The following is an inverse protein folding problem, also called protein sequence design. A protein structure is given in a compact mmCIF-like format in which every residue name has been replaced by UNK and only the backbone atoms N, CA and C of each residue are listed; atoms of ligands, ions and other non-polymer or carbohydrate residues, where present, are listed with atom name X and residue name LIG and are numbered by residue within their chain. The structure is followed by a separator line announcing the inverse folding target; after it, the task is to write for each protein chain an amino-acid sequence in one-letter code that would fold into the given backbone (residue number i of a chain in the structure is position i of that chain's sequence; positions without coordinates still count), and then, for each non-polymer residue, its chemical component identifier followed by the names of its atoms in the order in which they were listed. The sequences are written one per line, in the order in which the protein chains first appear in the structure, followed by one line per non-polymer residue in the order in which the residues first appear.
data_IF_985881295205
#
_entry.id   IF_985881295205
#
_cell.length_a   1.000
_cell.length_b   1.000
_cell.length_c   1.000
_cell.angle_alpha   90.00
_cell.angle_beta   90.00
_cell.angle_gamma   90.00
#
_symmetry.space_group_name_H-M   'P 1'
#
loop_
_entity.id
_entity.type
_entity.pdbx_description
1 polymer ?
#
# COMPACT_ATOMS: atom_id res chain seq x y z
N UNK A 1 -39.47 32.48 17.66
CA UNK A 1 -38.44 31.87 16.79
C UNK A 1 -37.22 31.29 17.94
N UNK A 2 -36.93 30.43 18.52
CA UNK A 2 -35.99 30.40 19.36
C UNK A 2 -34.70 29.98 18.79
N UNK A 3 -33.81 31.39 18.33
CA UNK A 3 -32.33 31.43 18.05
C UNK A 3 -31.21 30.40 19.02
N UNK A 4 -31.91 30.10 20.28
CA UNK A 4 -31.09 29.52 20.69
C UNK A 4 -30.86 27.58 20.11
N UNK A 5 -32.05 27.04 19.50
CA UNK A 5 -32.30 25.96 19.39
C UNK A 5 -31.39 25.86 18.25
N UNK A 6 -31.29 26.48 17.09
CA UNK A 6 -31.00 26.53 15.92
C UNK A 6 -29.18 26.27 15.92
N UNK A 7 -28.61 27.13 17.22
CA UNK A 7 -27.27 27.23 17.42
C UNK A 7 -26.89 26.11 18.54
N UNK A 8 -28.00 25.52 19.35
CA UNK A 8 -27.04 24.01 19.55
C UNK A 8 -27.94 22.65 18.39
N UNK A 9 -28.11 23.13 17.78
CA UNK A 9 -27.95 22.19 16.27
C UNK A 9 -27.33 21.93 15.72
N UNK A 10 -26.41 23.32 15.44
CA UNK A 10 -25.22 23.74 14.56
C UNK A 10 -23.84 23.20 15.22
N UNK A 11 -24.19 23.32 16.80
CA UNK A 11 -22.62 23.11 17.79
C UNK A 11 -23.02 21.31 17.51
N UNK A 12 -24.20 20.69 18.30
CA UNK A 12 -23.87 19.19 17.60
C UNK A 12 -23.53 18.69 16.30
N UNK A 13 -23.70 19.57 15.42
CA UNK A 13 -24.18 19.08 14.06
C UNK A 13 -21.71 19.30 13.72
N UNK A 14 -21.30 20.42 14.92
CA UNK A 14 -19.60 20.33 14.52
C UNK A 14 -19.13 19.32 15.33
N UNK A 15 -19.76 19.16 16.45
CA UNK A 15 -19.15 17.56 16.96
C UNK A 15 -18.71 16.72 16.60
N UNK A 16 -20.06 16.48 16.01
CA UNK A 16 -20.56 15.37 15.20
C UNK A 16 -19.83 14.76 13.73
N UNK A 17 -19.10 16.08 13.08
CA UNK A 17 -18.13 15.73 12.03
C UNK A 17 -17.26 15.56 12.87
N UNK A 18 -16.28 15.86 14.06
CA UNK A 18 -15.15 15.76 14.38
C UNK A 18 -14.90 14.60 14.87
N UNK A 19 -15.89 13.86 15.77
CA UNK A 19 -15.56 12.23 15.56
C UNK A 19 -15.58 11.04 15.02
N UNK A 20 -15.78 11.76 13.35
CA UNK A 20 -15.33 10.59 12.55
C UNK A 20 -14.36 10.81 12.28
N UNK A 21 -12.93 11.90 12.57
CA UNK A 21 -11.68 11.15 12.36
C UNK A 21 -10.98 10.34 13.65
N UNK A 22 -11.79 8.69 13.21
CA UNK A 22 -11.00 8.09 13.65
C UNK A 22 -9.36 7.34 13.32
N UNK A 23 -8.92 8.59 13.87
CA UNK A 23 -7.50 8.65 14.21
C UNK A 23 -6.94 6.99 14.83
N UNK A 24 -6.82 6.07 13.90
CA UNK A 24 -6.32 4.80 14.64
C UNK A 24 -4.95 5.12 15.59
N UNK A 25 -4.99 5.88 16.49
CA UNK A 25 -3.69 5.28 17.70
C UNK A 25 -4.00 3.92 18.25
N UNK A 26 -3.09 2.79 17.33
CA UNK A 26 -2.71 1.91 17.76
C UNK A 26 -2.04 1.85 18.44
N UNK A 27 -1.71 0.85 19.49
CA UNK A 27 -0.76 1.03 21.05
C UNK A 27 0.62 1.01 20.61
N UNK A 28 1.41 2.17 21.26
CA UNK A 28 3.05 2.22 20.93
C UNK A 28 3.84 1.25 21.07
N UNK A 29 3.19 0.14 21.59
CA UNK A 29 4.41 -1.50 21.91
C UNK A 29 4.36 -2.42 20.80
N UNK A 30 3.71 -2.30 19.95
CA UNK A 30 3.22 -3.90 19.17
C UNK A 30 4.64 -3.61 18.04
N UNK A 31 5.79 -2.62 18.25
CA UNK A 31 6.72 -2.83 17.52
C UNK A 31 7.52 -3.45 17.76
N UNK A 32 7.49 -4.59 16.19
CA UNK A 32 7.91 -5.58 15.50
C UNK A 32 8.58 -5.67 14.30
N UNK A 33 9.17 -4.97 13.52
CA UNK A 33 9.54 -5.14 12.42
C UNK A 33 8.62 -5.10 11.37
N UNK A 34 8.12 -3.81 10.76
CA UNK A 34 8.04 -3.07 9.49
C UNK A 34 6.71 -2.02 9.63
N UNK A 35 7.79 -0.87 9.39
CA UNK A 35 6.50 0.41 9.66
C UNK A 35 5.72 -0.18 8.40
N UNK A 36 4.27 0.44 8.55
CA UNK A 36 3.36 0.42 7.81
C UNK A 36 2.55 1.88 6.92
N UNK A 37 3.05 1.80 5.54
CA UNK A 37 2.75 2.84 5.13
C UNK A 37 1.32 3.03 4.86
N UNK A 38 1.10 3.89 5.47
CA UNK A 38 -0.35 4.83 5.44
C UNK A 38 -0.17 5.56 4.70
N UNK A 39 -0.66 5.72 3.30
CA UNK A 39 -1.00 6.82 2.29
C UNK A 39 -2.70 7.16 2.21
N UNK A 40 -2.53 8.00 3.17
CA UNK A 40 -3.73 9.06 3.08
C UNK A 40 -3.11 10.30 1.77
N UNK A 41 -4.18 10.14 0.66
CA UNK A 41 -4.46 11.31 0.29
C UNK A 41 -5.17 12.26 0.51
N UNK A 42 -5.01 13.03 1.23
CA UNK A 42 -5.69 14.07 1.35
C UNK A 42 -6.07 15.78 0.80
N UNK A 43 -7.10 15.85 -0.02
CA UNK A 43 -7.29 16.79 -0.37
C UNK A 43 -6.84 17.29 -2.18
N UNK A 44 -7.90 17.47 -3.04
CA UNK A 44 -7.97 17.43 -4.32
C UNK A 44 -6.37 18.50 -4.87
N UNK A 45 -5.63 18.82 -4.53
CA UNK A 45 -4.15 19.83 -4.90
C UNK A 45 -2.75 19.35 -4.69
N UNK A 46 -2.83 18.36 -3.98
CA UNK A 46 -1.33 17.67 -3.87
C UNK A 46 -0.74 16.45 -4.14
N UNK A 47 -0.79 16.13 -5.06
CA UNK A 47 0.24 14.63 -5.35
C UNK A 47 1.16 14.21 -4.50
N UNK A 48 1.10 14.28 -3.50
CA UNK A 48 2.34 14.38 -2.74
C UNK A 48 1.50 12.89 -1.55
N UNK A 49 2.50 11.81 -1.38
CA UNK A 49 1.99 10.22 -1.04
C UNK A 49 2.89 10.83 0.85
N UNK A 50 2.10 11.04 1.61
CA UNK A 50 2.58 10.70 2.95
C UNK A 50 2.67 9.44 3.62
N UNK A 51 3.62 9.04 3.89
CA UNK A 51 4.28 7.56 3.68
C UNK A 51 4.75 7.38 5.76
N UNK A 52 4.11 6.14 5.99
CA UNK A 52 4.21 6.71 7.61
C UNK A 52 5.45 5.18 7.73
N UNK A 53 6.75 5.51 8.18
CA UNK A 53 7.86 4.52 8.15
C UNK A 53 7.81 5.08 9.88
N UNK A 54 9.53 4.56 10.34
CA UNK A 54 9.58 5.23 11.71
C UNK A 54 9.93 6.53 11.56
N UNK A 55 9.54 7.43 10.25
CA UNK A 55 9.53 9.08 10.15
C UNK A 55 8.43 8.69 9.15
N UNK A 56 7.80 10.31 8.89
CA UNK A 56 7.10 10.77 8.07
C UNK A 56 7.85 10.73 7.09
N UNK A 57 7.84 10.34 5.70
CA UNK A 57 8.13 10.40 4.31
C UNK A 57 6.94 11.34 3.61
N UNK A 58 7.32 12.69 3.41
CA UNK A 58 6.59 12.71 1.80
C UNK A 58 7.28 12.93 0.35
N UNK A 59 6.46 12.65 -0.35
CA UNK A 59 7.38 12.30 -1.83
C UNK A 59 6.18 12.43 -2.88
N UNK A 60 6.65 12.65 -3.88
CA UNK A 60 5.39 13.06 -4.93
C UNK A 60 5.55 11.85 -6.28
N UNK A 61 7.00 11.32 -5.81
CA UNK A 61 7.48 10.28 -6.92
C UNK A 61 6.53 8.75 -6.39
N UNK A 62 6.22 8.29 -7.64
CA UNK A 62 5.93 6.99 -7.53
C UNK A 62 6.96 6.15 -7.00
N UNK A 63 8.06 6.03 -7.07
CA UNK A 63 9.58 5.54 -7.14
C UNK A 63 10.13 5.96 -6.15
N UNK A 64 10.73 5.97 -4.81
CA UNK A 64 11.72 6.08 -4.40
C UNK A 64 11.89 4.90 -3.45
N UNK A 65 13.72 5.18 -2.88
CA UNK A 65 13.99 4.66 -1.76
C UNK A 65 14.42 5.00 -0.07
N UNK A 66 14.41 4.03 0.34
CA UNK A 66 14.24 4.50 2.11
C UNK A 66 14.92 3.42 2.78
N UNK A 67 15.79 3.47 3.48
CA UNK A 67 16.89 2.72 4.15
C UNK A 67 17.71 1.67 3.42
N UNK A 68 17.71 2.26 2.31
CA UNK A 68 18.33 0.73 1.35
C UNK A 68 17.32 0.06 -0.08
N UNK A 69 16.53 0.10 0.49
CA UNK A 69 14.98 -0.52 -0.13
C UNK A 69 14.20 0.21 -1.05
N UNK A 70 13.61 -0.18 -2.34
CA UNK A 70 13.17 0.39 -3.16
C UNK A 70 11.79 0.13 -3.22
N UNK A 71 10.84 1.22 -3.27
CA UNK A 71 9.69 1.40 -2.56
C UNK A 71 8.59 2.02 -4.18
N UNK A 72 7.64 1.27 -4.67
CA UNK A 72 6.81 1.35 -5.92
C UNK A 72 5.26 1.73 -5.38
N UNK A 73 4.49 3.18 -5.78
CA UNK A 73 3.65 3.14 -5.26
C UNK A 73 2.36 2.96 -6.50
N UNK A 74 1.75 2.51 -6.67
CA UNK A 74 0.25 2.48 -7.46
C UNK A 74 -1.41 2.85 -6.84
N UNK A 75 -1.45 3.73 -6.89
CA UNK A 75 -2.51 4.59 -6.97
C UNK A 75 -3.81 4.26 -7.89
N UNK A 76 -5.37 3.95 -7.35
CA UNK A 76 -6.28 3.44 -8.18
C UNK A 76 -7.56 4.35 -8.00
N UNK A 77 -8.18 4.60 -8.85
CA UNK A 77 -9.22 5.56 -9.06
C UNK A 77 -10.92 4.89 -8.00
N UNK A 78 -10.75 3.61 -7.70
CA UNK A 78 -11.71 2.90 -6.80
C UNK A 78 -10.77 3.18 -5.61
N UNK A 79 -10.24 3.76 -5.30
CA UNK A 79 -9.54 4.11 -3.64
C UNK A 79 -8.73 2.43 -3.33
N UNK A 80 -8.71 1.71 -4.20
CA UNK A 80 -7.36 0.35 -4.15
C UNK A 80 -5.98 1.20 -4.33
N UNK A 81 -4.91 0.61 -3.82
CA UNK A 81 -3.67 1.09 -3.34
C UNK A 81 -2.63 -0.28 -3.24
N UNK A 82 -1.97 -0.65 -4.33
CA UNK A 82 -0.90 -1.15 -4.03
C UNK A 82 0.35 -0.62 -3.94
N UNK A 83 1.11 -0.98 -2.80
CA UNK A 83 2.74 -0.48 -2.55
C UNK A 83 3.54 -1.65 -2.33
N UNK A 84 4.68 -2.23 -3.32
CA UNK A 84 5.74 -2.92 -3.24
C UNK A 84 6.89 -2.07 -2.30
N UNK A 85 7.76 -3.00 -1.54
CA UNK A 85 8.75 -2.99 -1.24
C UNK A 85 9.98 -4.14 -1.50
N UNK A 86 11.21 -3.66 -2.06
CA UNK A 86 11.84 -4.54 -2.96
C UNK A 86 13.51 -4.07 -3.19
N UNK A 87 14.52 -4.90 -3.06
CA UNK A 87 15.93 -4.74 -3.11
C UNK A 87 16.14 -4.26 -4.46
N UNK A 88 17.05 -3.14 -5.09
CA UNK A 88 17.32 -2.89 -6.21
C UNK A 88 18.00 -3.77 -7.20
N UNK A 89 19.11 -4.89 -6.30
CA UNK A 89 19.85 -5.14 -6.75
C UNK A 89 20.11 -6.98 -6.16
N UNK A 90 20.55 -7.80 -6.80
CA UNK A 90 20.52 -8.84 -5.95
C UNK A 90 21.52 -9.89 -6.94
N UNK A 91 22.54 -10.94 -6.14
CA UNK A 91 23.32 -11.87 -6.95
C UNK A 91 22.48 -12.45 -7.76
N UNK A 92 23.13 -12.92 -8.82
CA UNK A 92 22.44 -14.37 -9.80
C UNK A 92 21.98 -15.13 -8.58
N UNK A 93 21.31 -16.03 -8.52
CA UNK A 93 20.39 -17.11 -7.90
C UNK A 93 19.95 -16.93 -6.90
N UNK A 94 20.57 -15.47 -6.23
CA UNK A 94 20.12 -14.87 -4.32
C UNK A 94 18.48 -15.27 -4.47
N UNK A 95 18.04 -15.88 -3.44
CA UNK A 95 16.98 -16.00 -2.93
C UNK A 95 16.62 -13.94 -2.37
N UNK A 96 15.52 -13.66 -2.33
CA UNK A 96 15.21 -12.11 -2.31
C UNK A 96 13.51 -12.49 -1.98
N UNK A 97 13.20 -11.24 -0.89
CA UNK A 97 11.76 -11.11 -0.60
C UNK A 97 11.52 -9.92 -0.96
N UNK A 98 10.45 -9.55 -1.42
CA UNK A 98 9.85 -8.49 -1.34
C UNK A 98 8.56 -8.81 -0.65
N UNK A 99 7.46 -7.37 -0.45
CA UNK A 99 6.60 -7.43 0.56
C UNK A 99 5.48 -6.36 -0.80
N UNK A 100 4.43 -6.57 -0.56
CA UNK A 100 3.47 -5.45 -1.21
C UNK A 100 2.08 -5.72 -0.38
N UNK A 101 1.24 -4.56 -0.56
CA UNK A 101 0.10 -4.27 0.21
C UNK A 101 -1.08 -4.50 -0.90
N UNK A 102 -2.00 -5.11 -0.17
CA UNK A 102 -3.67 -5.09 -0.89
C UNK A 102 -4.57 -4.24 -0.18
N UNK A 103 -5.42 -3.21 -0.22
CA UNK A 103 -6.55 -2.49 0.49
C UNK A 103 -7.62 -3.16 -0.22
N UNK A 104 -8.47 -3.31 0.39
CA UNK A 104 -9.73 -3.31 -0.27
C UNK A 104 -10.81 -2.67 0.47
N UNK A 105 -11.01 -1.29 -0.71
CA UNK A 105 -11.83 -0.53 -1.04
C UNK A 105 -13.06 -0.70 -1.21
N UNK A 106 -13.48 -2.07 -1.79
CA UNK A 106 -14.72 -2.15 -2.50
C UNK A 106 -16.22 -2.51 -1.80
N UNK A 107 -16.30 -1.41 -0.84
CA UNK A 107 -17.59 -1.79 0.21
C UNK A 107 -18.19 -3.10 0.52
N UNK A 108 -17.29 -4.56 0.28
CA UNK A 108 -18.01 -5.45 0.67
C UNK A 108 -16.37 -6.30 0.62
N UNK A 109 -16.51 -7.70 1.55
CA UNK A 109 -15.40 -8.80 1.44
C UNK A 109 -15.45 -9.27 -0.20
N UNK A 110 -14.18 -8.88 -0.32
CA UNK A 110 -13.30 -9.87 -1.53
C UNK A 110 -12.48 -11.17 -1.55
N UNK A 111 -12.57 -12.04 -2.75
CA UNK A 111 -11.50 -12.94 -2.46
C UNK A 111 -10.38 -12.55 -3.69
N UNK A 112 -9.45 -11.62 -3.56
CA UNK A 112 -8.41 -12.17 -4.28
C UNK A 112 -7.73 -12.79 -4.95
N UNK A 113 -7.47 -13.28 -6.43
CA UNK A 113 -6.45 -13.56 -6.38
C UNK A 113 -5.43 -12.70 -7.37
N UNK A 114 -4.21 -13.03 -6.63
CA UNK A 114 -2.97 -12.33 -7.47
C UNK A 114 -1.92 -13.64 -7.67
N UNK A 115 -1.00 -12.62 -9.17
CA UNK A 115 0.07 -13.52 -9.67
C UNK A 115 1.13 -13.31 -9.16
N UNK A 116 2.34 -13.33 -9.34
CA UNK A 116 3.26 -13.01 -9.41
C UNK A 116 4.43 -13.33 -10.73
N UNK A 117 4.59 -12.23 -11.51
CA UNK A 117 4.91 -12.48 -12.92
C UNK A 117 6.63 -12.15 -12.45
N UNK A 118 7.58 -12.85 -13.21
CA UNK A 118 8.83 -12.89 -13.58
C UNK A 118 9.06 -12.44 -15.05
N UNK A 119 9.76 -11.00 -15.69
CA UNK A 119 9.46 -11.28 -17.44
C UNK A 119 8.19 -11.67 -18.06
N UNK A 120 7.18 -11.37 -17.41
CA UNK A 120 5.91 -11.85 -18.20
C UNK A 120 5.34 -13.17 -18.03
N UNK A 121 6.38 -13.76 -17.26
CA UNK A 121 6.17 -15.48 -17.31
C UNK A 121 4.91 -15.39 -15.86
N UNK A 122 3.90 -16.00 -15.38
CA UNK A 122 3.62 -16.06 -14.04
C UNK A 122 4.21 -17.35 -13.30
N UNK A 123 5.10 -16.93 -12.37
CA UNK A 123 5.64 -18.08 -11.19
C UNK A 123 5.00 -17.98 -9.96
N UNK A 124 4.20 -17.50 -9.63
CA UNK A 124 3.30 -17.99 -8.60
C UNK A 124 1.41 -17.38 -9.01
N UNK A 125 0.94 -18.28 -8.08
CA UNK A 125 -0.75 -17.71 -7.84
C UNK A 125 -1.22 -17.91 -6.81
N UNK A 126 -1.86 -16.84 -6.15
CA UNK A 126 -2.16 -17.02 -4.64
C UNK A 126 -3.89 -16.57 -4.53
N UNK A 127 -4.06 -16.99 -4.01
CA UNK A 127 -5.69 -16.17 -2.92
C UNK A 127 -5.65 -15.49 -2.31
N UNK A 128 -5.85 -14.30 -1.49
CA UNK A 128 -6.68 -13.84 -0.46
C UNK A 128 -7.95 -13.12 -0.11
N UNK A 129 -7.86 -13.38 0.93
CA UNK A 129 -9.59 -12.90 1.46
C UNK A 129 -9.41 -11.85 2.18
N UNK A 130 -10.01 -10.63 1.77
CA UNK A 130 -10.04 -9.09 2.42
C UNK A 130 -11.41 -8.94 2.56
N UNK A 131 -11.29 -8.38 3.80
CA UNK A 131 -12.74 -7.55 4.19
C UNK A 131 -12.81 -6.67 3.92
N UNK A 132 -13.75 -5.54 3.87
CA UNK A 132 -14.00 -4.35 3.59
C UNK A 132 -13.10 -3.53 4.44
N UNK A 133 -12.69 -2.21 3.73
CA UNK A 133 -11.30 -1.47 4.53
C UNK A 133 -10.51 -1.88 5.28
N UNK A 134 -10.02 -3.26 5.10
CA UNK A 134 -8.81 -4.08 5.44
C UNK A 134 -8.17 -4.06 4.42
N UNK A 135 -6.69 -3.73 5.31
CA UNK A 135 -5.19 -3.97 4.50
C UNK A 135 -4.84 -5.07 4.93
N UNK A 136 -3.79 -5.93 3.69
CA UNK A 136 -2.95 -7.06 3.99
C UNK A 136 -1.73 -6.91 3.50
N UNK A 137 -1.08 -6.78 4.37
CA UNK A 137 0.37 -7.00 3.86
C UNK A 137 0.92 -8.56 3.78
N UNK A 138 1.56 -8.69 2.39
CA UNK A 138 1.90 -9.97 1.87
C UNK A 138 3.77 -10.13 1.51
N UNK A 139 3.72 -11.11 2.62
CA UNK A 139 5.68 -11.37 1.94
C UNK A 139 5.75 -12.53 0.58
N UNK A 140 6.88 -12.39 -0.17
CA UNK A 140 7.00 -13.17 -1.21
C UNK A 140 8.12 -13.16 -1.56
N UNK A 141 8.79 -14.76 -1.85
CA UNK A 141 10.04 -15.07 -2.00
C UNK A 141 10.51 -15.23 -3.26
N UNK A 142 11.54 -15.11 -4.34
CA UNK A 142 11.70 -15.25 -5.50
C UNK A 142 13.66 -15.23 -5.77
N UNK A 143 13.57 -16.47 -6.84
CA UNK A 143 14.86 -16.29 -6.93
C UNK A 143 14.95 -15.99 -8.48
N UNK A 144 16.19 -15.09 -9.20
CA UNK A 144 16.34 -14.94 -10.43
C UNK A 144 17.63 -15.66 -11.09
N UNK A 145 17.43 -16.38 -11.77
CA UNK A 145 18.34 -16.87 -12.68
C UNK A 145 19.28 -15.72 -13.72
N UNK A 146 18.46 -15.15 -14.37
CA UNK A 146 18.43 -14.40 -15.74
C UNK A 146 19.68 -12.89 -15.01
N UNK A 147 20.48 -12.24 -15.29
CA UNK A 147 20.97 -12.06 -15.51
C UNK A 147 20.81 -10.28 -15.91
N UNK A 148 20.59 -8.59 -15.25
CA UNK A 148 20.37 -8.00 -15.95
C UNK A 148 19.28 -7.45 -15.22
N UNK A 149 18.67 -6.02 -15.86
CA UNK A 149 17.24 -5.76 -15.40
C UNK A 149 16.00 -6.85 -15.89
N UNK A 150 15.42 -7.57 -14.25
CA UNK A 150 14.21 -8.03 -14.93
C UNK A 150 13.18 -7.70 -14.25
N UNK A 151 12.73 -7.72 -14.90
CA UNK A 151 10.63 -7.16 -14.76
C UNK A 151 9.50 -7.75 -13.34
N UNK A 152 9.11 -7.93 -12.20
CA UNK A 152 8.88 -8.16 -11.42
C UNK A 152 7.22 -7.28 -11.27
N UNK A 153 6.15 -8.35 -11.67
CA UNK A 153 4.97 -7.77 -10.94
C UNK A 153 4.28 -8.32 -10.61
N UNK A 154 3.09 -7.90 -9.75
CA UNK A 154 2.26 -8.17 -9.19
C UNK A 154 0.95 -8.33 -9.44
N UNK A 155 0.01 -8.65 -10.01
CA UNK A 155 -0.83 -8.64 -11.28
C UNK A 155 -2.38 -9.22 -10.00
N UNK A 156 -3.76 -8.26 -10.17
CA UNK A 156 -4.95 -9.17 -9.59
C UNK A 156 -5.85 -9.50 -10.39
N UNK A 157 -6.80 -10.34 -9.83
CA UNK A 157 -7.63 -10.88 -11.05
C UNK A 157 -8.45 -9.69 -11.58
N UNK A 158 -8.67 -8.92 -10.73
CA UNK A 158 -9.46 -7.72 -10.93
C UNK A 158 -8.71 -6.39 -12.16
N UNK A 159 -7.39 -7.45 -12.57
CA UNK A 159 -6.66 -6.32 -13.81
C UNK A 159 -5.56 -5.66 -13.47
N UNK A 160 -5.84 -4.97 -11.77
CA UNK A 160 -4.85 -4.18 -11.26
C UNK A 160 -3.62 -4.68 -11.32
N UNK A 161 -2.39 -4.31 -12.16
CA UNK A 161 -0.65 -4.80 -11.79
C UNK A 161 -0.31 -3.68 -11.18
N UNK A 162 0.87 -4.11 -10.15
CA UNK A 162 1.95 -3.26 -9.89
C UNK A 162 3.52 -3.64 -10.28
N UNK A 163 4.35 -3.07 -11.04
CA UNK A 163 5.66 -3.86 -11.18
C UNK A 163 6.63 -2.89 -10.33
N UNK A 164 8.04 -3.82 -10.76
CA UNK A 164 9.41 -3.22 -10.22
C UNK A 164 10.22 -4.07 -11.30
N UNK A 165 11.68 -2.99 -10.94
CA UNK A 165 12.80 -3.88 -11.72
C UNK A 165 13.76 -4.40 -10.93
N UNK A 166 14.18 -5.66 -10.70
CA UNK A 166 15.19 -5.74 -9.91
C UNK A 166 16.82 -6.19 -10.90
N UNK A 167 17.62 -5.83 -10.73
CA UNK A 167 19.05 -5.49 -11.36
C UNK A 167 19.40 -6.88 -10.45
N UNK A 168 20.12 -8.11 -11.49
CA UNK A 168 20.50 -9.19 -11.64
C UNK A 168 22.16 -8.63 -11.44
N UNK A 169 22.98 -9.28 -10.69
CA UNK A 169 24.59 -8.90 -10.90
C UNK A 169 25.23 -10.44 -11.07
#
# INVERSE_FOLDING_TARGET
MNYKLIIAVCILGLIFTQIFIYEFKRNPNEYTELNFVFLKKEGEKNDTYKIYFDEVIETKEKVFSYKGDFYTILDYSNGMFLLARYPKEIKENEKFNFYFEITNNLGKKWNYTYYVLLNENIVKENKIFIKNKEKKLIKEELQISSTGKNKVSIKLDTKEEIYFYVEVV
#
